data_IF_774948396600
#
_entry.id   IF_774948396600
#
_cell.length_a   1.000
_cell.length_b   1.000
_cell.length_c   1.000
_cell.angle_alpha   90.00
_cell.angle_beta   90.00
_cell.angle_gamma   90.00
#
_symmetry.space_group_name_H-M   'P 1'
#
loop_
_entity.id
_entity.type
_entity.pdbx_description
1 polymer ?
#
# COMPACT_ATOMS: atom_id res chain seq x y z
N UNK A 1 42.41 -17.74 16.24
CA UNK A 1 43.26 -16.54 15.21
C UNK A 1 41.59 -15.76 15.43
N UNK A 2 42.30 -14.29 16.13
CA UNK A 2 40.94 -13.42 16.21
C UNK A 2 40.68 -12.78 14.64
N UNK A 3 39.28 -12.74 14.65
CA UNK A 3 38.37 -12.44 13.31
C UNK A 3 39.11 -10.78 13.77
N UNK A 4 39.96 -10.54 12.20
CA UNK A 4 40.53 -9.31 11.97
C UNK A 4 39.18 -8.11 11.08
N UNK A 5 38.50 -8.77 10.86
CA UNK A 5 36.74 -8.21 10.52
C UNK A 5 35.87 -8.41 10.69
N UNK A 6 34.54 -7.88 11.03
CA UNK A 6 33.64 -8.16 11.57
C UNK A 6 32.32 -7.10 10.30
N UNK A 7 31.64 -7.48 9.81
CA UNK A 7 30.60 -6.98 9.21
C UNK A 7 28.82 -7.12 10.20
N UNK A 8 28.53 -5.93 10.50
CA UNK A 8 27.32 -5.35 11.05
C UNK A 8 26.83 -5.08 10.29
N UNK A 9 24.85 -5.38 10.87
CA UNK A 9 23.56 -4.51 10.62
C UNK A 9 23.89 -3.03 10.97
N UNK A 10 23.97 -2.34 9.75
CA UNK A 10 24.84 -0.96 9.97
C UNK A 10 24.05 -0.05 8.84
N UNK A 11 22.53 0.60 9.31
CA UNK A 11 21.61 1.52 8.47
C UNK A 11 21.24 2.22 8.98
N UNK A 12 21.35 3.69 8.76
CA UNK A 12 20.75 4.79 9.78
C UNK A 12 19.87 6.29 8.79
N UNK A 13 19.08 6.51 8.77
CA UNK A 13 18.84 7.82 8.27
C UNK A 13 18.76 8.96 8.81
N UNK A 14 18.95 10.08 8.06
CA UNK A 14 19.32 11.62 8.82
C UNK A 14 18.86 11.74 9.95
N UNK A 15 17.49 10.73 10.43
CA UNK A 15 17.23 11.49 12.21
C UNK A 15 17.78 10.77 12.85
N UNK A 16 18.47 9.63 12.58
CA UNK A 16 19.61 8.94 13.49
C UNK A 16 20.67 9.29 13.51
N UNK A 17 21.18 10.02 12.75
CA UNK A 17 22.76 10.66 12.93
C UNK A 17 23.61 10.35 14.46
N UNK A 18 22.53 10.82 15.46
CA UNK A 18 23.26 10.94 16.67
C UNK A 18 23.23 9.40 17.37
N UNK A 19 22.04 8.19 16.35
CA UNK A 19 22.45 6.98 17.17
C UNK A 19 23.46 6.09 16.38
N UNK A 20 23.45 6.49 14.82
CA UNK A 20 24.93 5.99 14.41
C UNK A 20 26.28 6.18 14.79
N UNK A 21 26.56 7.39 15.18
CA UNK A 21 27.31 8.19 16.04
C UNK A 21 27.52 7.52 17.40
N UNK A 22 26.40 7.48 18.34
CA UNK A 22 26.59 6.48 19.47
C UNK A 22 26.86 5.21 19.44
N UNK A 23 26.64 4.22 18.42
CA UNK A 23 27.12 3.26 17.29
C UNK A 23 28.51 2.71 17.35
N UNK A 24 28.85 3.95 16.69
CA UNK A 24 30.39 3.91 16.22
C UNK A 24 31.11 4.33 17.47
N UNK A 25 30.57 5.05 18.36
CA UNK A 25 31.95 5.16 19.32
C UNK A 25 31.95 4.16 19.91
N UNK A 26 30.69 3.36 20.26
CA UNK A 26 31.24 1.85 21.02
C UNK A 26 31.47 1.18 20.17
N UNK A 27 31.92 1.26 19.25
CA UNK A 27 32.62 -0.20 18.74
C UNK A 27 34.64 0.34 18.80
N UNK A 28 34.09 1.72 18.53
CA UNK A 28 35.84 2.31 19.33
C UNK A 28 35.86 1.79 20.69
N UNK A 29 35.34 1.60 21.36
CA UNK A 29 36.24 1.78 22.46
C UNK A 29 36.06 -0.09 22.85
N UNK A 30 34.82 -0.58 21.85
CA UNK A 30 35.30 -2.24 21.63
C UNK A 30 36.65 -2.51 21.19
N UNK A 31 37.47 -1.75 20.50
CA UNK A 31 38.47 -1.82 19.60
C UNK A 31 38.52 -2.15 18.07
N UNK A 32 37.31 -2.03 17.84
CA UNK A 32 36.79 -2.25 16.04
C UNK A 32 36.19 -0.49 15.83
N UNK A 33 37.60 -0.74 14.31
CA UNK A 33 37.46 0.87 13.34
C UNK A 33 36.60 0.26 12.71
N UNK A 34 35.76 1.98 11.74
CA UNK A 34 34.85 1.88 10.53
C UNK A 34 36.14 1.32 9.76
N UNK A 35 35.43 0.83 8.86
CA UNK A 35 36.72 0.83 7.30
C UNK A 35 35.57 0.92 6.21
N UNK A 36 34.32 0.34 5.85
CA UNK A 36 33.29 0.51 5.25
C UNK A 36 31.71 0.88 5.24
N UNK A 37 31.28 1.79 4.52
CA UNK A 37 29.89 1.65 5.15
C UNK A 37 29.15 1.21 3.70
N UNK A 38 28.87 -0.05 4.16
CA UNK A 38 27.40 -0.45 2.58
C UNK A 38 26.19 -0.29 2.79
N UNK A 39 25.02 -0.71 1.82
CA UNK A 39 23.85 -0.37 1.98
C UNK A 39 22.78 -0.52 3.12
N UNK A 40 23.06 -1.72 3.58
CA UNK A 40 22.48 -2.50 4.88
C UNK A 40 23.66 -2.48 6.11
N UNK A 41 24.94 -2.77 5.43
CA UNK A 41 26.12 -3.40 6.38
C UNK A 41 26.97 -2.33 6.41
N UNK A 42 27.45 -2.27 7.34
CA UNK A 42 29.32 -1.66 7.96
C UNK A 42 30.60 -2.87 8.09
N UNK A 43 31.35 -2.73 7.97
CA UNK A 43 32.88 -3.32 7.77
C UNK A 43 33.41 -3.58 8.54
N UNK A 44 33.95 -3.69 9.93
CA UNK A 44 34.76 -2.71 10.94
C UNK A 44 35.95 -3.74 10.60
N UNK A 45 37.12 -3.31 10.99
CA UNK A 45 38.32 -3.67 11.51
C UNK A 45 38.64 -3.39 12.54
N UNK A 46 39.50 -4.74 13.22
CA UNK A 46 39.83 -4.55 14.47
C UNK A 46 41.11 -3.55 14.47
N UNK A 47 41.49 -2.53 15.20
CA UNK A 47 42.52 -1.91 15.44
C UNK A 47 43.03 -1.57 17.34
N UNK A 48 44.46 -1.14 16.97
CA UNK A 48 44.38 -1.59 18.20
C UNK A 48 44.36 -0.16 19.16
N UNK A 49 44.39 1.51 18.50
CA UNK A 49 43.45 2.55 18.67
C UNK A 49 42.99 3.19 17.08
N UNK A 50 41.47 2.68 17.57
CA UNK A 50 40.65 2.82 16.43
C UNK A 50 40.80 4.46 16.28
N UNK A 51 40.46 5.13 14.96
CA UNK A 51 40.25 6.09 14.64
C UNK A 51 38.85 6.53 15.11
N UNK A 52 38.56 7.98 15.66
CA UNK A 52 37.60 8.85 15.82
C UNK A 52 36.64 8.83 14.30
N UNK A 53 35.37 8.49 14.40
CA UNK A 53 34.54 8.72 13.70
C UNK A 53 33.44 9.75 13.76
N UNK A 54 32.91 10.28 13.06
CA UNK A 54 32.02 11.79 12.97
C UNK A 54 30.40 11.04 12.32
N UNK A 55 29.82 11.36 12.47
CA UNK A 55 28.50 11.24 11.47
C UNK A 55 27.68 12.54 11.39
N UNK A 56 27.49 13.38 10.43
CA UNK A 56 26.42 14.23 10.08
C UNK A 56 25.84 14.08 8.96
N UNK A 57 24.50 15.08 8.97
CA UNK A 57 23.67 15.11 7.48
C UNK A 57 24.25 15.49 6.73
N UNK A 58 23.98 14.44 5.61
CA UNK A 58 24.53 15.32 3.93
C UNK A 58 23.70 16.40 3.60
N UNK A 59 23.97 17.52 3.83
CA UNK A 59 23.56 18.94 3.59
C UNK A 59 23.33 19.04 1.63
N UNK A 60 24.01 18.56 0.90
CA UNK A 60 23.86 18.56 -0.37
C UNK A 60 23.77 16.88 -0.99
N UNK A 61 22.77 16.77 -2.06
CA UNK A 61 22.61 16.07 -2.36
C UNK A 61 23.54 16.28 -3.95
N UNK A 62 24.45 14.72 -3.62
CA UNK A 62 25.66 14.61 -4.76
C UNK A 62 25.05 14.51 -5.93
N UNK A 63 23.78 14.15 -6.48
CA UNK A 63 22.86 13.94 -7.91
C UNK A 63 23.07 16.01 -8.50
N UNK A 64 22.82 16.46 -7.86
CA UNK A 64 22.83 17.97 -8.24
C UNK A 64 23.99 18.85 -8.57
N UNK A 65 24.31 19.16 -9.66
CA UNK A 65 25.20 19.65 -9.83
C UNK A 65 25.64 20.81 -9.84
N UNK A 66 24.22 21.73 -9.56
CA UNK A 66 25.08 22.83 -8.33
C UNK A 66 25.28 22.99 -7.33
N UNK A 67 25.08 21.54 -6.53
CA UNK A 67 25.38 21.98 -5.23
C UNK A 67 26.80 21.15 -5.25
N UNK A 68 27.02 20.99 -6.20
CA UNK A 68 28.76 20.53 -6.30
C UNK A 68 29.92 21.06 -5.68
N UNK A 69 30.24 22.27 -6.14
CA UNK A 69 30.76 23.19 -5.87
C UNK A 69 30.78 23.80 -3.87
N UNK A 70 29.95 23.54 -3.65
CA UNK A 70 29.39 23.91 -2.13
C UNK A 70 30.12 22.35 -1.38
N UNK A 71 29.86 21.63 -2.21
CA UNK A 71 30.24 20.44 -1.37
C UNK A 71 31.88 19.56 -1.35
N UNK A 72 32.08 19.93 -2.40
CA UNK A 72 33.35 20.04 -2.58
C UNK A 72 33.81 20.92 -1.81
N UNK A 73 33.62 22.56 -1.70
CA UNK A 73 34.28 23.47 -0.81
C UNK A 73 34.25 22.75 1.05
N UNK A 74 32.72 22.55 1.11
CA UNK A 74 32.74 21.95 2.81
C UNK A 74 33.66 20.40 2.60
N UNK A 75 33.89 19.06 1.90
CA UNK A 75 34.99 18.24 1.67
C UNK A 75 36.32 18.94 2.17
N UNK A 76 36.46 19.80 1.46
CA UNK A 76 38.17 20.36 1.76
C UNK A 76 38.22 21.44 3.12
N UNK A 77 37.31 21.61 3.76
CA UNK A 77 36.96 22.35 5.12
C UNK A 77 37.32 21.36 5.78
N UNK A 78 36.12 20.23 5.63
CA UNK A 78 36.60 18.90 6.72
C UNK A 78 38.32 18.24 6.61
N UNK A 79 38.34 18.69 5.77
CA UNK A 79 39.87 17.73 5.12
C UNK A 79 40.77 18.38 6.16
N UNK A 80 40.68 19.60 6.18
CA UNK A 80 41.57 20.98 6.76
C UNK A 80 41.74 20.84 8.13
N UNK A 81 39.94 20.53 8.43
CA UNK A 81 40.00 20.05 9.76
C UNK A 81 40.39 18.74 10.47
N UNK A 82 41.05 17.88 9.54
CA UNK A 82 41.83 16.68 9.81
C UNK A 82 40.49 15.43 9.73
N UNK A 83 39.41 15.84 9.26
CA UNK A 83 38.58 14.51 8.90
C UNK A 83 38.61 14.32 7.21
N UNK A 84 38.45 12.71 7.24
CA UNK A 84 38.57 11.89 5.86
C UNK A 84 36.88 11.50 5.96
N UNK A 85 36.40 11.73 4.84
CA UNK A 85 35.51 11.22 4.30
C UNK A 85 35.31 9.41 3.83
N UNK A 86 34.40 8.93 4.85
CA UNK A 86 34.64 7.52 4.12
C UNK A 86 34.17 7.09 3.31
N UNK A 87 32.38 7.71 3.26
CA UNK A 87 31.21 7.39 2.84
C UNK A 87 29.82 8.09 2.81
N UNK A 88 29.16 8.39 1.92
CA UNK A 88 27.56 8.67 1.63
C UNK A 88 26.77 8.17 2.34
N UNK A 89 26.19 7.75 3.16
CA UNK A 89 24.79 6.80 2.61
C UNK A 89 23.51 6.94 3.77
N UNK A 90 22.80 7.00 3.20
CA UNK A 90 21.14 7.07 4.08
C UNK A 90 21.30 8.49 4.01
N UNK A 91 21.75 9.72 3.20
CA UNK A 91 22.01 11.01 3.60
C UNK A 91 22.31 11.62 4.69
N UNK A 92 23.52 10.15 4.99
CA UNK A 92 24.53 10.97 5.97
C UNK A 92 26.07 10.52 5.62
N UNK A 93 26.48 11.68 6.00
CA UNK A 93 28.17 11.53 6.00
C UNK A 93 28.57 10.83 6.67
N UNK A 94 29.80 9.68 6.58
CA UNK A 94 30.83 9.18 7.42
C UNK A 94 32.21 9.36 7.38
N UNK A 95 32.89 10.56 8.60
CA UNK A 95 34.30 11.01 8.23
C UNK A 95 34.75 9.89 9.44
N UNK A 96 36.58 9.93 9.35
CA UNK A 96 37.43 9.39 9.76
C UNK A 96 38.01 10.16 10.38
N UNK A 97 38.42 10.43 11.37
CA UNK A 97 39.77 10.98 12.06
C UNK A 97 41.15 10.78 10.81
N UNK A 98 42.03 11.62 10.36
CA UNK A 98 43.48 11.49 9.57
C UNK A 98 43.74 10.70 10.58
N UNK A 99 45.13 10.34 10.29
CA UNK A 99 45.97 9.46 10.76
C UNK A 99 47.05 10.57 11.87
N UNK A 100 46.77 9.80 13.23
CA UNK A 100 47.83 11.42 13.89
C UNK A 100 46.91 11.92 14.47
N UNK A 101 45.89 12.55 14.37
CA UNK A 101 45.01 14.16 14.34
C UNK A 101 43.54 13.52 15.44
N UNK A 102 43.32 13.88 16.13
CA UNK A 102 41.84 14.50 17.11
C UNK A 102 41.59 15.82 17.15
N UNK A 103 40.59 15.41 15.75
CA UNK A 103 40.11 16.41 14.95
C UNK A 103 38.94 17.10 16.32
N UNK A 104 38.24 18.85 16.24
CA UNK A 104 37.69 18.57 16.98
C UNK A 104 36.12 18.29 16.25
N UNK A 105 35.10 17.80 16.55
CA UNK A 105 33.63 17.92 16.11
C UNK A 105 32.88 19.13 14.86
N UNK A 106 32.96 18.44 13.88
CA UNK A 106 32.35 19.31 12.64
C UNK A 106 31.60 20.56 12.89
N UNK A 107 30.42 20.26 13.88
CA UNK A 107 29.35 20.69 13.79
C UNK A 107 28.76 20.74 15.48
N UNK A 108 28.71 22.09 15.89
CA UNK A 108 28.86 22.74 17.19
C UNK A 108 27.27 23.29 17.49
N UNK A 109 26.90 23.89 16.56
CA UNK A 109 25.06 24.50 16.43
C UNK A 109 23.98 23.31 15.81
N UNK A 110 23.83 22.95 16.48
CA UNK A 110 22.75 22.04 16.63
C UNK A 110 21.56 22.40 16.59
N UNK A 111 21.15 23.57 16.69
CA UNK A 111 19.80 24.63 15.60
C UNK A 111 20.30 24.30 14.19
N UNK A 112 21.06 24.81 13.48
CA UNK A 112 21.38 24.46 12.54
C UNK A 112 21.47 23.25 11.74
N UNK A 113 22.01 22.19 12.42
CA UNK A 113 21.88 20.81 11.83
C UNK A 113 20.54 20.57 11.87
N UNK A 114 20.01 20.64 12.55
CA UNK A 114 18.54 20.06 12.74
C UNK A 114 17.44 20.62 12.13
N UNK A 115 17.31 22.18 11.65
CA UNK A 115 16.69 22.36 10.94
C UNK A 115 16.75 21.94 9.31
N UNK A 116 17.58 21.21 8.74
CA UNK A 116 17.90 20.40 7.50
C UNK A 116 17.77 18.89 7.80
N UNK A 117 18.05 18.67 8.74
CA UNK A 117 17.58 16.82 9.15
C UNK A 117 15.94 16.70 9.29
N UNK A 118 15.06 17.53 9.66
CA UNK A 118 13.52 17.77 9.58
C UNK A 118 13.19 17.95 8.40
N UNK A 119 13.93 19.07 7.42
CA UNK A 119 13.24 18.92 6.04
C UNK A 119 13.61 17.74 5.10
N UNK A 120 15.08 17.32 5.25
CA UNK A 120 15.13 15.95 4.53
C UNK A 120 14.21 14.62 5.13
N UNK A 121 14.07 14.45 6.29
CA UNK A 121 13.07 13.60 6.89
C UNK A 121 11.54 13.71 6.85
N UNK A 122 11.04 14.76 6.47
CA UNK A 122 9.71 14.82 6.45
C UNK A 122 9.92 14.53 4.66
N UNK A 123 10.74 15.55 3.32
CA UNK A 123 10.82 15.02 2.75
C UNK A 123 10.66 13.47 1.64
N UNK A 124 11.34 12.68 3.13
CA UNK A 124 11.44 11.00 2.23
C UNK A 124 10.16 10.87 3.05
N UNK A 125 9.56 10.49 3.90
CA UNK A 125 7.92 10.68 4.28
C UNK A 125 6.86 11.06 3.15
N UNK A 126 7.09 12.41 2.83
CA UNK A 126 6.13 12.98 1.39
C UNK A 126 6.07 11.59 0.39
N UNK A 127 7.82 11.58 -0.37
CA UNK A 127 7.50 10.45 -1.18
C UNK A 127 6.96 9.74 -1.45
N UNK A 128 7.16 8.76 0.07
CA UNK A 128 6.60 7.63 0.04
C UNK A 128 4.98 7.56 0.13
N UNK A 129 4.25 8.72 0.84
CA UNK A 129 2.76 9.09 0.43
C UNK A 129 2.36 9.08 -0.80
N UNK A 130 3.85 9.81 -1.67
CA UNK A 130 2.83 9.90 -2.90
C UNK A 130 3.27 9.15 -3.82
N UNK A 131 3.89 7.87 -3.49
CA UNK A 131 3.51 6.83 -4.12
C UNK A 131 2.56 6.01 -4.16
N UNK A 132 2.06 6.01 -3.03
CA UNK A 132 1.04 5.42 -2.53
C UNK A 132 0.06 6.06 -3.24
N UNK A 133 -0.39 7.53 -3.45
CA UNK A 133 -1.19 8.00 -3.58
C UNK A 133 -1.36 8.09 -5.39
N UNK A 134 -0.29 7.85 -6.00
CA UNK A 134 -0.33 7.90 -7.48
C UNK A 134 -0.72 6.54 -7.40
N UNK A 135 -0.16 5.72 -6.96
CA UNK A 135 -0.48 3.81 -7.24
C UNK A 135 -2.81 3.87 -6.95
N UNK A 136 -3.12 4.64 -5.65
CA UNK A 136 -4.35 4.81 -5.17
C UNK A 136 -4.91 5.16 -6.45
N UNK A 137 -4.52 6.27 -7.23
CA UNK A 137 -5.18 7.18 -8.17
C UNK A 137 -5.51 6.70 -9.36
N UNK A 138 -3.78 6.14 -9.91
CA UNK A 138 -3.82 4.71 -11.04
C UNK A 138 -5.23 3.91 -10.75
N UNK A 139 -5.32 3.17 -9.51
CA UNK A 139 -5.85 2.22 -9.30
C UNK A 139 -7.55 2.85 -9.60
N UNK A 140 -8.20 3.90 -8.72
CA UNK A 140 -9.27 4.12 -8.71
C UNK A 140 -9.47 5.09 -10.32
N UNK A 141 -8.41 5.96 -10.78
CA UNK A 141 -9.36 6.23 -12.28
C UNK A 141 -9.12 5.27 -13.48
N UNK A 142 -8.76 4.49 -13.66
CA UNK A 142 -8.31 2.97 -14.09
C UNK A 142 -9.34 2.20 -14.01
N UNK A 143 -9.99 2.39 -12.67
CA UNK A 143 -11.34 1.66 -12.38
C UNK A 143 -12.84 2.57 -12.79
N UNK A 144 -12.94 3.70 -12.58
CA UNK A 144 -13.30 4.86 -13.12
C UNK A 144 -13.75 4.48 -14.38
N UNK A 145 -12.30 4.63 -15.34
CA UNK A 145 -12.66 4.70 -17.12
C UNK A 145 -12.71 3.56 -17.44
N UNK A 146 -12.67 1.97 -16.24
CA UNK A 146 -12.82 1.04 -16.93
C UNK A 146 -14.72 0.44 -16.38
N UNK A 147 -15.30 1.19 -15.82
CA UNK A 147 -17.04 0.88 -15.70
C UNK A 147 -17.54 1.02 -14.04
N UNK A 148 -16.81 2.46 -13.36
CA UNK A 148 -17.67 2.29 -12.02
C UNK A 148 -17.00 0.93 -11.19
N UNK A 149 -15.77 0.68 -10.34
CA UNK A 149 -15.86 -0.35 -9.66
C UNK A 149 -16.61 -0.49 -9.01
N UNK A 150 -17.46 -1.03 -8.81
CA UNK A 150 -18.61 -1.84 -7.42
C UNK A 150 -17.19 -1.89 -6.41
N UNK A 151 -17.40 -1.14 -5.17
CA UNK A 151 -16.15 -1.44 -4.32
C UNK A 151 -15.98 -2.75 -3.72
N UNK A 152 -17.17 -3.75 -3.59
CA UNK A 152 -17.44 -4.88 -3.27
C UNK A 152 -17.31 -6.16 -3.90
N UNK A 153 -17.01 -5.53 -5.76
CA UNK A 153 -16.12 -6.60 -5.93
C UNK A 153 -14.43 -7.20 -5.81
N UNK A 154 -14.24 -6.22 -4.75
CA UNK A 154 -12.57 -6.36 -4.57
C UNK A 154 -12.92 -7.55 -3.84
N UNK A 155 -13.87 -7.75 -3.34
CA UNK A 155 -13.95 -9.80 -2.82
C UNK A 155 -14.48 -10.78 -3.30
N UNK A 156 -14.63 -10.58 -4.54
CA UNK A 156 -15.05 -11.28 -5.49
C UNK A 156 -13.41 -12.20 -5.94
N UNK A 157 -12.38 -11.41 -5.66
CA UNK A 157 -10.97 -12.35 -6.58
C UNK A 157 -10.11 -11.99 -4.75
N UNK A 158 -9.17 -12.82 -4.59
CA UNK A 158 -8.26 -13.36 -3.42
C UNK A 158 -6.99 -12.21 -3.70
N UNK A 159 -6.50 -11.96 -5.26
CA UNK A 159 -5.61 -11.15 -5.85
C UNK A 159 -5.90 -9.92 -5.64
N UNK A 160 -7.03 -9.31 -5.60
CA UNK A 160 -8.02 -8.21 -5.27
C UNK A 160 -8.26 -7.45 -3.73
N UNK A 161 -7.69 -8.70 -3.31
CA UNK A 161 -7.77 -8.87 -1.73
C UNK A 161 -6.72 -8.38 -0.75
N UNK A 162 -5.91 -9.22 -1.29
CA UNK A 162 -4.60 -9.37 -1.01
C UNK A 162 -3.84 -7.66 -1.28
N UNK A 163 -4.10 -7.58 -2.55
CA UNK A 163 -3.75 -6.16 -3.03
C UNK A 163 -4.22 -5.09 -1.96
N UNK A 164 -5.84 -4.62 -1.84
CA UNK A 164 -5.84 -3.89 -1.00
C UNK A 164 -5.17 -3.97 0.46
N UNK A 165 -4.96 -5.03 1.26
CA UNK A 165 -4.80 -5.42 2.21
C UNK A 165 -3.13 -5.05 2.30
N UNK A 166 -2.34 -5.07 1.21
CA UNK A 166 -0.83 -5.07 1.17
C UNK A 166 -0.64 -3.38 1.05
N UNK A 167 -1.47 -2.73 0.30
CA UNK A 167 -2.12 -1.14 0.46
C UNK A 167 -2.20 -0.58 1.85
N UNK A 168 -2.82 -1.42 2.46
CA UNK A 168 -3.28 -1.02 3.95
C UNK A 168 -2.23 -1.04 4.83
N UNK A 169 -1.82 -1.98 4.79
CA UNK A 169 -0.36 -2.80 5.74
C UNK A 169 0.82 -1.39 5.25
N UNK A 170 0.97 -1.19 4.22
CA UNK A 170 1.85 0.14 3.98
C UNK A 170 1.50 0.97 4.46
N UNK A 171 0.24 1.58 4.23
CA UNK A 171 -0.19 2.91 4.35
C UNK A 171 0.04 3.14 6.18
N UNK A 172 -0.17 1.57 7.16
CA UNK A 172 -0.25 1.69 8.32
C UNK A 172 1.50 1.79 8.69
N UNK A 173 2.46 1.03 8.00
CA UNK A 173 3.47 1.68 8.28
C UNK A 173 3.94 2.70 7.58
N UNK A 174 3.37 3.25 6.89
CA UNK A 174 4.07 5.14 6.92
C UNK A 174 3.45 5.94 7.80
N UNK A 175 2.42 5.82 8.52
CA UNK A 175 1.39 6.52 9.63
C UNK A 175 2.15 6.26 10.49
N UNK A 176 3.08 4.92 10.98
CA UNK A 176 3.64 4.51 12.17
C UNK A 176 5.00 5.61 12.20
N UNK A 177 5.37 5.47 10.91
CA UNK A 177 6.90 6.10 10.91
C UNK A 177 6.64 7.50 10.89
N UNK A 178 5.69 8.34 10.66
CA UNK A 178 5.27 9.89 10.66
C UNK A 178 5.42 10.01 11.84
N UNK A 179 4.41 9.39 12.64
CA UNK A 179 4.02 9.54 13.82
C UNK A 179 5.22 9.61 15.11
N UNK A 180 5.91 8.55 14.36
CA UNK A 180 7.35 8.05 15.42
C UNK A 180 8.33 9.51 14.80
N UNK A 181 8.50 9.85 13.71
CA UNK A 181 9.13 10.77 13.35
C UNK A 181 8.48 12.20 13.95
N UNK A 182 7.62 12.62 14.01
CA UNK A 182 6.98 13.57 14.70
C UNK A 182 7.02 14.07 16.27
N UNK A 183 7.11 12.64 16.72
CA UNK A 183 7.22 12.59 18.53
C UNK A 183 8.23 12.68 18.98
N UNK A 184 9.23 12.92 17.88
CA UNK A 184 11.12 12.64 17.98
C UNK A 184 11.17 13.90 17.64
N UNK A 185 10.40 14.63 16.76
CA UNK A 185 11.02 16.04 16.70
C UNK A 185 10.32 17.11 17.83
N UNK A 186 9.38 16.55 18.43
CA UNK A 186 8.38 17.55 19.48
C UNK A 186 9.31 16.84 21.06
N UNK A 187 9.58 15.93 21.19
CA UNK A 187 10.74 15.68 22.44
C UNK A 187 12.27 16.71 21.79
N UNK A 188 12.61 16.47 20.87
CA UNK A 188 13.56 17.19 20.54
C UNK A 188 13.46 18.84 20.98
N UNK A 189 12.13 18.81 20.39
CA UNK A 189 12.16 20.65 20.59
C UNK A 189 11.84 20.84 22.46
N UNK A 190 11.17 20.14 23.19
CA UNK A 190 11.33 20.10 24.63
C UNK A 190 12.69 20.04 25.27
N UNK A 191 13.67 19.53 24.83
CA UNK A 191 14.55 19.22 25.06
C UNK A 191 15.66 20.77 24.86
N UNK A 192 15.36 20.87 23.77
CA UNK A 192 16.59 21.79 23.37
C UNK A 192 16.13 23.41 24.19
N UNK A 193 14.98 23.64 24.19
CA UNK A 193 14.12 24.86 24.95
C UNK A 193 14.44 24.46 26.54
N UNK A 194 14.91 23.62 27.31
CA UNK A 194 15.43 23.17 28.05
C UNK A 194 17.25 23.45 28.57
N UNK A 195 17.96 23.54 27.76
CA UNK A 195 19.41 24.23 26.90
C UNK A 195 19.85 22.89 26.91
N UNK A 196 19.22 21.56 27.01
CA UNK A 196 19.94 19.68 27.22
C UNK A 196 20.29 19.37 25.40
N UNK A 197 21.35 18.56 25.68
CA UNK A 197 21.82 18.30 24.18
C UNK A 197 20.81 17.15 23.27
N UNK A 198 20.81 17.41 22.28
CA UNK A 198 19.20 16.45 21.14
C UNK A 198 19.51 14.89 22.19
N UNK A 199 18.79 14.18 22.17
CA UNK A 199 18.40 12.36 22.47
C UNK A 199 18.97 12.10 21.83
N UNK A 200 19.51 11.09 22.29
CA UNK A 200 20.20 9.93 21.39
C UNK A 200 18.55 9.04 21.11
N UNK A 201 18.51 8.88 19.82
CA UNK A 201 17.57 7.53 19.45
C UNK A 201 17.54 6.50 19.71
N UNK A 202 16.57 5.64 20.45
CA UNK A 202 16.76 4.13 20.40
C UNK A 202 17.17 3.27 19.30
N UNK A 203 18.73 2.79 19.65
CA UNK A 203 18.99 1.79 18.68
C UNK A 203 18.00 0.91 17.88
N UNK A 204 17.08 0.55 18.22
CA UNK A 204 15.89 -0.52 17.62
C UNK A 204 14.92 0.27 16.90
N UNK A 205 14.92 1.66 17.24
CA UNK A 205 13.83 1.90 16.64
C UNK A 205 14.59 2.85 15.40
N UNK A 206 16.08 2.98 15.64
CA UNK A 206 17.00 3.17 13.99
C UNK A 206 17.25 2.04 13.35
N UNK A 207 17.31 1.08 13.94
CA UNK A 207 17.24 -0.45 13.14
C UNK A 207 16.47 -0.37 12.32
N UNK A 208 15.09 -0.29 12.95
CA UNK A 208 13.76 -0.58 12.19
C UNK A 208 13.49 0.63 11.20
N UNK A 209 13.84 1.96 11.02
CA UNK A 209 13.71 2.51 10.18
C UNK A 209 14.89 2.05 9.07
N UNK A 210 16.06 2.10 9.02
CA UNK A 210 17.27 1.44 8.15
C UNK A 210 16.80 -0.03 6.88
N UNK A 211 15.39 -0.93 8.14
CA UNK A 211 14.94 -1.71 7.16
C UNK A 211 13.67 -1.20 5.89
N UNK A 212 13.29 -0.01 6.74
CA UNK A 212 11.60 0.22 5.93
C UNK A 212 11.94 0.13 4.38
N UNK A 213 13.42 0.73 3.61
CA UNK A 213 13.39 0.67 2.18
C UNK A 213 13.33 -0.62 1.32
N UNK A 214 13.84 -1.95 2.37
CA UNK A 214 13.38 -3.16 2.06
C UNK A 214 12.09 -3.56 1.89
N UNK A 215 11.50 -3.19 3.25
CA UNK A 215 10.15 -4.09 2.98
C UNK A 215 9.03 -2.81 2.08
N UNK A 216 9.61 -1.65 2.22
CA UNK A 216 8.79 -1.22 0.51
C UNK A 216 9.08 -1.48 -0.55
N UNK A 217 10.60 -1.88 -0.88
CA UNK A 217 10.94 -2.93 -1.94
C UNK A 217 10.12 -4.15 -2.27
N UNK A 218 10.04 -5.08 -1.26
CA UNK A 218 8.98 -6.57 -1.08
C UNK A 218 7.67 -5.81 -1.36
N UNK A 219 7.25 -5.06 -0.05
CA UNK A 219 5.68 -4.47 -0.76
C UNK A 219 5.14 -4.45 -2.58
N UNK A 220 6.43 -3.66 -2.90
CA UNK A 220 6.41 -2.85 -4.61
C UNK A 220 6.39 -4.43 -5.21
N UNK A 221 7.08 -5.18 -4.85
CA UNK A 221 7.54 -6.38 -5.79
C UNK A 221 6.17 -7.73 -5.92
N UNK A 222 5.95 -7.77 -4.70
CA UNK A 222 4.64 -8.87 -4.18
C UNK A 222 3.10 -7.65 -4.92
N UNK A 223 3.06 -6.53 -4.83
CA UNK A 223 2.05 -6.26 -5.38
C UNK A 223 1.99 -5.79 -7.25
N UNK A 224 3.43 -5.43 -7.69
CA UNK A 224 3.58 -6.10 -9.00
C UNK A 224 3.25 -7.70 -9.40
N UNK A 225 3.39 -8.58 -8.68
CA UNK A 225 3.23 -10.15 -8.85
C UNK A 225 1.77 -10.20 -8.68
N UNK A 226 1.17 -9.65 -7.63
CA UNK A 226 -0.68 -9.79 -7.47
C UNK A 226 -1.59 -8.90 -9.13
N UNK A 227 -1.18 -7.96 -9.38
CA UNK A 227 -1.34 -7.18 -10.60
C UNK A 227 -0.91 -8.25 -11.98
N UNK A 228 0.37 -8.45 -11.70
CA UNK A 228 0.29 -9.85 -12.94
C UNK A 228 -0.50 -10.84 -13.23
N UNK A 229 -0.58 -11.50 -11.95
CA UNK A 229 -1.61 -12.70 -11.57
C UNK A 229 -2.85 -12.28 -11.59
N UNK A 230 -3.38 -10.55 -11.64
CA UNK A 230 -4.77 -10.26 -11.81
C UNK A 230 -5.11 -10.69 -13.35
N UNK A 231 -4.39 -10.74 -13.90
CA UNK A 231 -4.60 -10.52 -15.50
C UNK A 231 -5.04 -11.86 -16.02
N UNK A 232 -5.09 -12.80 -15.16
CA UNK A 232 -5.44 -14.49 -15.41
C UNK A 232 -6.83 -14.91 -15.01
N UNK A 233 -7.45 -13.89 -13.70
CA UNK A 233 -8.64 -14.42 -12.87
C UNK A 233 -9.90 -14.61 -14.06
N UNK A 234 -10.68 -15.24 -13.74
CA UNK A 234 -11.92 -15.30 -14.55
C UNK A 234 -12.14 -16.35 -15.64
N UNK A 235 -12.67 -17.49 -15.64
CA UNK A 235 -13.32 -18.34 -16.72
C UNK A 235 -14.66 -17.82 -17.16
N UNK A 236 -14.83 -17.91 -18.37
CA UNK A 236 -16.11 -16.94 -18.94
C UNK A 236 -16.01 -18.59 -20.20
N UNK A 237 -17.20 -19.48 -19.87
CA UNK A 237 -17.35 -20.61 -20.89
C UNK A 237 -18.68 -19.87 -21.29
N UNK A 238 -18.60 -20.35 -22.81
CA UNK A 238 -19.60 -20.14 -23.93
C UNK A 238 -20.31 -21.38 -23.81
N UNK A 239 -22.20 -20.91 -23.63
CA UNK A 239 -22.80 -22.82 -24.17
C UNK A 239 -23.07 -21.68 -25.42
N UNK A 240 -23.36 -23.24 -26.17
CA UNK A 240 -24.20 -23.32 -27.70
C UNK A 240 -23.84 -21.90 -28.61
N UNK A 241 -22.47 -21.89 -28.51
CA UNK A 241 -21.79 -21.06 -29.46
C UNK A 241 -21.93 -19.58 -28.44
N UNK A 242 -22.66 -18.29 -29.25
CA UNK A 242 -22.96 -17.00 -28.23
C UNK A 242 -24.17 -17.02 -28.27
N UNK A 243 -24.85 -18.38 -27.61
CA UNK A 243 -25.90 -17.88 -27.48
C UNK A 243 -26.50 -17.80 -25.91
N UNK A 244 -25.74 -18.32 -25.42
CA UNK A 244 -25.21 -18.25 -24.38
C UNK A 244 -23.72 -18.25 -23.25
N UNK A 245 -23.95 -18.32 -22.48
CA UNK A 245 -22.62 -18.08 -21.39
C UNK A 245 -22.36 -18.04 -19.92
N UNK A 246 -21.35 -18.85 -19.20
CA UNK A 246 -21.47 -18.71 -18.09
C UNK A 246 -19.92 -18.03 -17.31
N UNK A 247 -20.33 -17.76 -16.37
CA UNK A 247 -18.62 -16.67 -15.87
C UNK A 247 -18.82 -17.07 -14.33
N UNK A 248 -17.84 -17.72 -13.55
CA UNK A 248 -17.46 -17.82 -12.48
C UNK A 248 -16.11 -17.38 -11.74
N UNK A 249 -16.81 -16.61 -10.66
CA UNK A 249 -15.36 -16.31 -9.78
C UNK A 249 -15.54 -16.65 -8.40
N UNK A 250 -14.50 -17.30 -7.55
CA UNK A 250 -14.54 -17.69 -6.37
C UNK A 250 -13.45 -17.16 -5.51
N UNK A 251 -13.80 -16.75 -4.25
CA UNK A 251 -12.61 -16.04 -3.46
C UNK A 251 -13.06 -16.85 -1.92
N UNK A 252 -11.98 -16.60 -1.05
CA UNK A 252 -12.21 -16.93 0.67
C UNK A 252 -13.66 -16.13 1.11
N UNK A 253 -14.04 -14.99 0.63
CA UNK A 253 -15.16 -14.19 0.84
C UNK A 253 -16.44 -14.24 0.51
N UNK A 254 -16.18 -14.26 -1.31
CA UNK A 254 -17.93 -14.85 -1.85
C UNK A 254 -17.58 -15.62 -3.57
N UNK A 255 -18.17 -16.31 -3.72
CA UNK A 255 -18.39 -17.03 -4.94
C UNK A 255 -19.36 -16.34 -5.65
N UNK A 256 -18.97 -15.90 -6.98
CA UNK A 256 -19.73 -15.15 -8.03
C UNK A 256 -20.11 -15.95 -9.39
N UNK A 257 -21.52 -16.39 -9.74
CA UNK A 257 -21.73 -17.25 -11.13
C UNK A 257 -22.59 -16.33 -11.82
N UNK A 258 -22.51 -16.00 -13.02
CA UNK A 258 -23.29 -14.90 -14.04
C UNK A 258 -23.54 -15.96 -15.02
N UNK A 259 -25.05 -15.95 -15.44
CA UNK A 259 -25.52 -16.71 -16.50
C UNK A 259 -26.06 -15.41 -17.59
N UNK A 260 -25.69 -15.73 -18.63
CA UNK A 260 -26.62 -15.16 -19.76
C UNK A 260 -26.67 -16.15 -20.94
N UNK A 261 -28.06 -15.90 -21.08
CA UNK A 261 -28.65 -16.57 -22.33
C UNK A 261 -29.86 -15.79 -23.23
N UNK A 262 -29.29 -15.74 -24.37
CA UNK A 262 -30.06 -15.07 -25.42
C UNK A 262 -30.62 -15.92 -26.75
N UNK A 263 -31.80 -15.66 -26.57
CA UNK A 263 -32.97 -16.76 -26.95
C UNK A 263 -34.63 -15.79 -27.69
N UNK A 264 -34.83 -16.36 -29.02
CA UNK A 264 -35.76 -15.17 -29.71
C UNK A 264 -37.02 -15.86 -29.50
N UNK A 265 -36.94 -16.96 -29.03
CA UNK A 265 -38.02 -17.67 -28.96
C UNK A 265 -38.85 -17.96 -27.17
N UNK A 266 -37.65 -18.41 -26.65
CA UNK A 266 -37.67 -18.30 -24.63
C UNK A 266 -37.58 -17.14 -24.05
N UNK A 267 -36.91 -15.85 -24.79
CA UNK A 267 -36.97 -14.59 -24.10
C UNK A 267 -35.53 -14.50 -23.87
N UNK A 268 -34.61 -13.32 -23.27
CA UNK A 268 -33.31 -13.26 -22.68
C UNK A 268 -33.59 -13.39 -21.31
N UNK A 269 -32.59 -14.07 -20.65
CA UNK A 269 -32.23 -14.21 -19.43
C UNK A 269 -31.30 -14.07 -19.06
N UNK A 270 -30.62 -13.00 -17.79
CA UNK A 270 -29.59 -12.53 -17.48
C UNK A 270 -29.51 -13.16 -15.57
N UNK A 271 -28.69 -13.57 -14.89
CA UNK A 271 -28.47 -14.11 -13.69
C UNK A 271 -27.17 -13.94 -13.21
N UNK A 272 -26.89 -12.92 -12.06
CA UNK A 272 -26.22 -12.99 -11.40
C UNK A 272 -26.18 -13.18 -9.84
N UNK A 273 -25.29 -14.08 -9.69
CA UNK A 273 -25.61 -14.45 -8.37
C UNK A 273 -24.48 -15.08 -7.31
N UNK A 274 -24.57 -14.19 -6.26
CA UNK A 274 -23.19 -13.99 -4.90
C UNK A 274 -23.76 -14.77 -3.77
N UNK A 275 -22.82 -15.37 -3.86
CA UNK A 275 -22.60 -16.68 -2.54
C UNK A 275 -21.77 -16.15 -1.54
N UNK A 276 -21.90 -14.75 -0.62
CA UNK A 276 -21.42 -14.80 0.05
C UNK A 276 -20.83 -15.29 1.47
N UNK A 277 -19.58 -15.18 2.04
CA UNK A 277 -19.87 -16.35 3.51
C UNK A 277 -19.73 -15.17 4.45
N UNK A 278 -20.24 -13.78 4.43
CA UNK A 278 -20.85 -13.19 5.50
C UNK A 278 -21.67 -12.48 5.00
N UNK A 279 -22.86 -12.50 6.06
CA UNK A 279 -24.14 -11.59 5.91
C UNK A 279 -24.15 -10.19 5.72
N UNK A 280 -22.99 -9.38 5.89
CA UNK A 280 -23.00 -7.97 5.71
C UNK A 280 -22.15 -7.55 4.70
N UNK A 281 -21.87 -9.14 3.50
CA UNK A 281 -21.52 -8.63 2.26
C UNK A 281 -22.64 -9.01 1.58
N UNK A 282 -23.59 -9.75 1.87
CA UNK A 282 -24.84 -9.89 1.21
C UNK A 282 -25.36 -8.83 1.20
N UNK A 283 -25.61 -8.18 2.54
CA UNK A 283 -26.27 -7.10 2.60
C UNK A 283 -25.89 -5.67 1.89
N UNK A 284 -24.44 -5.83 1.75
CA UNK A 284 -23.97 -3.88 0.90
C UNK A 284 -23.92 -4.63 -0.50
N UNK A 285 -24.32 -6.09 -0.84
CA UNK A 285 -24.29 -6.19 -2.45
C UNK A 285 -25.51 -6.18 -2.76
N UNK A 286 -26.79 -6.51 -1.98
CA UNK A 286 -27.98 -6.48 -2.09
C UNK A 286 -28.57 -4.56 -2.17
N UNK A 287 -28.01 -3.93 -1.17
CA UNK A 287 -28.61 -2.53 -1.52
C UNK A 287 -27.60 -1.74 -2.22
N UNK A 288 -26.41 -2.37 -2.48
CA UNK A 288 -25.76 -1.57 -4.19
C UNK A 288 -26.54 -1.66 -5.25
N UNK A 289 -26.87 -3.21 -5.49
CA UNK A 289 -27.76 -3.59 -6.85
C UNK A 289 -29.52 -2.53 -6.63
N UNK A 290 -29.92 -2.86 -5.29
CA UNK A 290 -30.83 -1.61 -5.54
C UNK A 290 -30.80 -0.31 -6.02
N UNK A 291 -29.40 0.37 -5.43
CA UNK A 291 -29.13 1.72 -5.19
C UNK A 291 -28.61 2.20 -7.33
N UNK A 292 -28.06 1.03 -7.40
CA UNK A 292 -28.08 1.19 -8.95
C UNK A 292 -29.46 1.16 -9.93
N UNK A 293 -30.57 0.86 -9.40
CA UNK A 293 -31.95 0.61 -10.24
C UNK A 293 -32.28 2.15 -10.17
N UNK A 294 -32.46 2.89 -8.94
CA UNK A 294 -32.21 4.32 -8.84
C UNK A 294 -31.39 5.18 -9.41
N UNK A 295 -30.71 5.11 -9.89
CA UNK A 295 -29.42 5.78 -10.04
C UNK A 295 -29.36 5.83 -12.01
N UNK A 296 -30.21 7.24 -12.44
CA UNK A 296 -30.19 6.92 -13.89
C UNK A 296 -28.67 7.11 -14.59
N UNK A 297 -27.62 7.42 -14.11
CA UNK A 297 -26.73 7.82 -14.69
C UNK A 297 -26.00 6.36 -14.65
N UNK A 298 -26.11 6.06 -13.46
CA UNK A 298 -25.58 4.26 -13.24
C UNK A 298 -25.89 3.83 -14.10
N UNK A 299 -27.30 3.41 -14.29
CA UNK A 299 -27.81 2.40 -15.25
C UNK A 299 -27.81 2.82 -16.36
N UNK A 300 -27.85 4.33 -17.09
CA UNK A 300 -26.76 4.70 -18.65
C UNK A 300 -25.40 3.75 -18.75
N UNK A 301 -25.04 3.75 -17.39
CA UNK A 301 -23.32 3.27 -17.99
C UNK A 301 -22.72 2.26 -17.60
N UNK A 302 -23.71 1.48 -16.65
CA UNK A 302 -23.54 0.00 -16.60
C UNK A 302 -24.56 -1.01 -16.74
N UNK A 303 -25.52 -0.60 -17.54
CA UNK A 303 -26.45 -1.55 -18.17
C UNK A 303 -26.91 -0.89 -19.57
N UNK A 304 -26.38 0.49 -20.21
CA UNK A 304 -26.48 0.92 -21.42
C UNK A 304 -28.78 1.45 -21.06
N UNK A 305 -29.48 1.61 -20.14
CA UNK A 305 -30.85 2.03 -20.18
C UNK A 305 -30.54 3.35 -19.72
N UNK A 306 -31.76 3.94 -20.33
CA UNK A 306 -32.27 5.49 -20.54
C UNK A 306 -32.80 5.95 -19.45
N UNK A 307 -33.45 5.00 -18.44
CA UNK A 307 -34.74 5.38 -17.48
C UNK A 307 -35.01 4.76 -16.50
N UNK A 308 -34.51 5.60 -15.25
CA UNK A 308 -34.95 5.14 -13.92
C UNK A 308 -35.93 4.29 -13.68
N UNK A 309 -35.74 2.79 -12.93
CA UNK A 309 -36.55 1.98 -12.60
C UNK A 309 -37.53 2.09 -11.53
N UNK A 310 -39.03 2.29 -11.76
CA UNK A 310 -39.94 2.38 -10.29
C UNK A 310 -39.38 1.00 -9.71
N UNK A 311 -38.52 0.52 -8.28
CA UNK A 311 -38.52 -0.03 -7.42
C UNK A 311 -39.77 -0.51 -6.38
N UNK A 312 -40.26 -1.50 -6.99
CA UNK A 312 -41.54 -1.54 -5.75
C UNK A 312 -40.73 -3.15 -4.73
N UNK A 313 -40.85 -3.20 -3.35
CA UNK A 313 -40.89 -4.44 -2.69
C UNK A 313 -42.21 -5.39 -3.19
N UNK A 314 -41.77 -6.72 -2.79
CA UNK A 314 -42.52 -7.57 -3.12
C UNK A 314 -42.29 -9.03 -2.45
N UNK A 315 -43.21 -9.42 -2.00
CA UNK A 315 -42.96 -10.49 -0.78
C UNK A 315 -43.19 -11.79 -1.51
N UNK A 316 -41.76 -12.29 -1.80
CA UNK A 316 -41.40 -13.30 -2.40
C UNK A 316 -41.25 -14.89 -1.54
N UNK A 317 -41.25 -14.48 -0.53
CA UNK A 317 -40.51 -15.86 0.42
C UNK A 317 -38.89 -15.50 0.92
N UNK A 318 -38.48 -14.21 0.60
CA UNK A 318 -36.96 -14.16 0.86
C UNK A 318 -36.62 -13.19 1.80
N UNK A 319 -35.53 -12.90 2.06
CA UNK A 319 -35.24 -12.11 3.08
C UNK A 319 -35.54 -10.63 2.60
N UNK A 320 -35.09 -10.65 1.91
CA UNK A 320 -35.89 -8.98 0.68
C UNK A 320 -35.81 -9.57 -0.52
N UNK A 321 -36.76 -8.65 -1.13
CA UNK A 321 -36.81 -9.21 -2.51
C UNK A 321 -37.37 -7.93 -3.32
N UNK A 322 -37.43 -7.11 -4.42
CA UNK A 322 -37.76 -6.11 -5.29
C UNK A 322 -37.72 -6.77 -6.78
N UNK A 323 -39.18 -6.14 -7.04
CA UNK A 323 -39.48 -6.39 -8.96
C UNK A 323 -38.51 -4.23 -9.34
N UNK A 324 -38.55 -4.55 -10.24
CA UNK A 324 -38.59 -3.27 -11.54
C UNK A 324 -38.69 -3.85 -12.91
N UNK A 325 -38.99 -3.08 -13.43
CA UNK A 325 -39.25 -2.74 -15.16
C UNK A 325 -38.77 -1.11 -15.66
N UNK A 326 -38.37 -2.14 -16.96
CA UNK A 326 -37.57 -0.80 -18.02
C UNK A 326 -37.77 -1.58 -18.87
N UNK A 327 -38.91 -0.75 -19.77
CA UNK A 327 -39.30 -1.06 -21.13
C UNK A 327 -39.65 -2.52 -21.35
N UNK A 328 -38.83 -3.14 -22.08
CA UNK A 328 -39.71 -4.74 -22.61
C UNK A 328 -38.94 -5.69 -21.12
N UNK A 329 -37.98 -4.99 -20.37
CA UNK A 329 -36.77 -6.06 -19.27
C UNK A 329 -37.95 -6.02 -17.74
N UNK A 330 -38.02 -7.16 -17.36
CA UNK A 330 -38.32 -7.16 -16.05
C UNK A 330 -36.95 -7.52 -15.52
N UNK A 331 -36.88 -7.08 -13.89
CA UNK A 331 -36.24 -7.37 -12.83
C UNK A 331 -36.12 -7.95 -11.98
N UNK A 332 -35.67 -9.06 -11.04
CA UNK A 332 -35.79 -9.31 -9.24
C UNK A 332 -34.50 -8.81 -9.02
N UNK A 333 -34.10 -8.37 -7.65
CA UNK A 333 -33.37 -8.18 -6.84
C UNK A 333 -33.86 -8.96 -5.74
N UNK A 334 -32.85 -10.41 -5.21
CA UNK A 334 -33.64 -11.11 -4.01
C UNK A 334 -32.20 -11.28 -2.94
N UNK A 335 -32.77 -11.38 -1.93
CA UNK A 335 -31.59 -11.91 -0.57
C UNK A 335 -32.09 -12.92 -0.18
N UNK A 336 -31.53 -13.97 0.00
CA UNK A 336 -31.86 -15.17 1.32
C UNK A 336 -30.35 -15.39 2.17
N UNK A 337 -30.52 -15.30 3.23
CA UNK A 337 -29.67 -15.42 3.88
C UNK A 337 -28.09 -14.67 3.47
N UNK A 338 -27.39 -15.19 3.22
CA UNK A 338 -26.21 -14.74 2.58
C UNK A 338 -25.63 -14.91 1.33
N UNK A 339 -26.73 -15.19 0.37
CA UNK A 339 -26.91 -15.28 -1.38
C UNK A 339 -27.64 -14.09 -1.60
N UNK A 340 -27.32 -13.68 -2.76
CA UNK A 340 -27.86 -11.90 -3.62
C UNK A 340 -28.25 -12.49 -4.59
N UNK A 341 -29.03 -12.50 -5.63
CA UNK A 341 -29.76 -12.68 -6.62
C UNK A 341 -29.50 -11.22 -7.52
N UNK A 342 -29.54 -11.21 -8.76
CA UNK A 342 -29.95 -9.86 -9.79
C UNK A 342 -30.48 -11.31 -11.06
N UNK A 343 -31.60 -10.60 -11.23
CA UNK A 343 -32.55 -11.33 -12.05
C UNK A 343 -33.00 -10.75 -13.18
N UNK A 344 -32.64 -10.48 -14.66
CA UNK A 344 -33.25 -9.69 -15.78
C UNK A 344 -33.39 -10.78 -16.76
N UNK A 345 -34.97 -10.33 -16.88
CA UNK A 345 -35.38 -10.84 -18.41
C UNK A 345 -36.34 -10.45 -18.98
N UNK A 346 -36.25 -10.48 -20.43
CA UNK A 346 -37.11 -9.78 -21.55
C UNK A 346 -37.84 -10.81 -22.10
N UNK A 347 -39.66 -10.66 -21.67
CA UNK A 347 -40.45 -11.64 -22.69
C UNK A 347 -40.69 -12.42 -21.75
N UNK A 348 -40.46 -12.89 -20.29
CA UNK A 348 -40.09 -13.73 -19.26
C UNK A 348 -40.94 -13.13 -17.99
N UNK A 349 -42.05 -13.87 -17.77
CA UNK A 349 -42.67 -13.64 -16.28
C UNK A 349 -41.81 -13.88 -14.93
N UNK A 350 -40.90 -13.72 -14.27
CA UNK A 350 -40.07 -13.31 -13.58
C UNK A 350 -40.43 -13.52 -12.11
N UNK A 351 -41.84 -13.26 -12.12
CA UNK A 351 -42.88 -13.05 -10.72
C UNK A 351 -43.69 -14.57 -10.71
N UNK A 352 -43.85 -15.40 -11.80
CA UNK A 352 -44.60 -16.45 -12.05
C UNK A 352 -44.21 -17.53 -11.33
N UNK A 353 -45.04 -18.47 -10.95
CA UNK A 353 -44.62 -19.89 -10.23
C UNK A 353 -43.46 -20.65 -10.58
N UNK A 354 -43.23 -21.24 -11.87
CA UNK A 354 -42.50 -21.93 -12.29
C UNK A 354 -41.21 -20.95 -12.09
N UNK A 355 -41.19 -19.81 -12.72
CA UNK A 355 -39.58 -18.72 -12.65
C UNK A 355 -39.00 -18.92 -10.98
N UNK A 356 -40.40 -18.78 -10.12
CA UNK A 356 -39.79 -18.54 -8.86
C UNK A 356 -39.27 -19.95 -8.52
N UNK A 357 -39.71 -20.75 -8.61
CA UNK A 357 -39.44 -22.59 -8.42
C UNK A 357 -38.12 -22.83 -8.65
N UNK A 358 -37.44 -22.26 -10.36
CA UNK A 358 -36.02 -22.08 -10.66
C UNK A 358 -35.18 -21.47 -10.12
N UNK A 359 -36.11 -20.43 -9.46
CA UNK A 359 -34.81 -19.10 -8.93
C UNK A 359 -34.67 -19.80 -7.24
N UNK A 360 -35.46 -20.28 -6.82
CA UNK A 360 -35.31 -21.61 -5.04
C UNK A 360 -34.69 -22.86 -5.62
N UNK A 361 -34.63 -23.38 -6.61
CA UNK A 361 -33.73 -24.31 -6.96
C UNK A 361 -32.35 -23.96 -7.21
N UNK A 362 -32.04 -22.49 -8.12
CA UNK A 362 -30.77 -22.49 -8.08
C UNK A 362 -30.29 -21.45 -6.72
N UNK A 363 -31.14 -20.85 -5.83
CA UNK A 363 -30.35 -20.76 -4.46
C UNK A 363 -30.05 -21.65 -3.67
N UNK A 364 -30.95 -23.15 -4.40
CA UNK A 364 -30.72 -23.98 -3.31
C UNK A 364 -28.91 -25.39 -3.19
N UNK A 365 -28.78 -25.19 -4.76
CA UNK A 365 -27.82 -25.58 -5.89
C UNK A 365 -25.79 -25.39 -4.88
N UNK A 366 -26.34 -24.06 -4.30
CA UNK A 366 -25.39 -23.35 -4.12
C UNK A 366 -24.72 -23.26 -2.16
N UNK A 367 -26.12 -24.47 -1.29
CA UNK A 367 -25.86 -24.14 0.07
C UNK A 367 -24.85 -25.15 0.98
#
# INVERSE_FOLDING_TARGET
MRKQKSIRWFRYTVEDAKAAQAELDEQAERGWELEEVGLFTATFRRAERPRRCWVEPARWKSERKKDWDARSDYLTLCGEAGWALLEEDGGLFYFRAKEGTDPAPLQTDEDVEWADVWKKALADQVWSLSYLAVYWSIWTVGGYIREHPRMWELFLSNISMAMATLVLLWLGMDLFFVVRVLRYRAKCRQVVAEGEPFPVPRRWGARLRGIRPLIEGVLIAVLVLCLLLSVGEGQTNYIDGYSAYTREQNSIAAASFEYCRYDQEEGDLWVERMDCRAGWLAEWICEDFRAAEGDEKRLQREFHRHRPTALRAVELGFDRAWSYSSGEYEGLILRNGNQVLRIEGNQIDLTGAKTLADIRAWLAEGA
#
